data_IF_660943109822
#
_entry.id   IF_660943109822
#
_cell.length_a   1.000
_cell.length_b   1.000
_cell.length_c   1.000
_cell.angle_alpha   90.00
_cell.angle_beta   90.00
_cell.angle_gamma   90.00
#
_symmetry.space_group_name_H-M   'P 1'
#
loop_
_entity.id
_entity.type
_entity.pdbx_description
1 polymer ?
#
# COMPACT_ATOMS: atom_id res chain seq x y z
N UNK A 1 -14.78 24.97 0.11
CA UNK A 1 -15.59 23.64 1.49
C UNK A 1 -13.98 22.57 1.65
N UNK A 2 -13.50 22.78 2.82
CA UNK A 2 -12.17 22.04 3.03
C UNK A 2 -12.95 20.48 3.16
N UNK A 3 -12.48 19.95 2.14
CA UNK A 3 -12.30 18.14 2.24
C UNK A 3 -12.13 17.44 3.54
N UNK A 4 -12.41 16.57 4.06
CA UNK A 4 -12.21 15.68 5.17
C UNK A 4 -11.29 14.79 4.79
N UNK A 5 -10.21 14.49 5.46
CA UNK A 5 -9.47 13.23 5.58
C UNK A 5 -9.67 12.04 6.51
N UNK A 6 -10.18 10.79 6.12
CA UNK A 6 -10.38 10.36 7.31
C UNK A 6 -9.62 8.99 7.30
N UNK A 7 -9.19 8.40 8.17
CA UNK A 7 -8.29 6.68 7.97
C UNK A 7 -9.24 6.01 7.88
N UNK A 8 -8.31 4.90 6.95
CA UNK A 8 -9.30 3.54 6.34
C UNK A 8 -9.20 2.75 7.37
N UNK A 9 -10.06 2.21 7.76
CA UNK A 9 -10.40 1.50 9.60
C UNK A 9 -11.25 0.25 8.76
N UNK A 10 -10.84 -1.27 8.83
CA UNK A 10 -10.93 -2.56 8.19
C UNK A 10 -11.15 -2.98 9.43
N UNK A 11 -12.16 -4.03 9.17
CA UNK A 11 -12.38 -5.51 10.07
C UNK A 11 -12.56 -6.51 9.55
N UNK A 12 -11.23 -7.56 9.85
CA UNK A 12 -10.95 -8.47 8.91
C UNK A 12 -11.73 -9.72 10.39
N UNK A 13 -12.44 -10.61 9.63
CA UNK A 13 -12.64 -12.18 10.35
C UNK A 13 -11.00 -13.14 10.08
N UNK A 14 -10.92 -13.62 11.59
CA UNK A 14 -9.83 -14.14 11.66
C UNK A 14 -10.23 -15.76 11.68
N UNK A 15 -9.93 -16.65 10.96
CA UNK A 15 -9.85 -18.21 11.36
C UNK A 15 -8.94 -19.06 12.73
N UNK A 16 -9.53 -19.88 13.20
CA UNK A 16 -9.25 -20.39 14.13
C UNK A 16 -7.81 -20.56 13.77
N UNK A 17 -6.75 -20.80 14.80
CA UNK A 17 -5.33 -21.37 14.59
C UNK A 17 -4.19 -20.24 14.65
N UNK A 18 -3.09 -20.03 14.18
CA UNK A 18 -1.82 -19.25 14.39
C UNK A 18 -2.54 -18.34 13.17
N UNK A 19 -2.39 -16.67 13.73
CA UNK A 19 -1.91 -15.56 12.46
C UNK A 19 -1.02 -15.90 11.73
N UNK A 20 0.53 -16.38 11.93
CA UNK A 20 1.44 -15.81 11.57
C UNK A 20 1.93 -14.65 11.45
N UNK A 21 1.66 -13.68 12.36
CA UNK A 21 2.09 -12.57 12.30
C UNK A 21 2.44 -12.03 13.51
N UNK A 22 3.29 -10.46 13.73
CA UNK A 22 4.01 -10.24 14.49
C UNK A 22 3.05 -9.05 15.36
N UNK A 23 3.03 -8.48 16.31
CA UNK A 23 3.04 -7.13 16.51
C UNK A 23 3.78 -6.40 16.97
N UNK A 24 4.41 -5.16 17.47
CA UNK A 24 4.83 -4.25 17.62
C UNK A 24 4.34 -2.99 17.96
N UNK A 25 5.31 -2.24 19.04
CA UNK A 25 5.22 -0.80 19.10
C UNK A 25 4.26 -0.67 19.79
N UNK A 26 3.67 0.86 20.35
CA UNK A 26 2.49 1.16 20.76
C UNK A 26 2.13 2.97 20.69
N UNK A 27 1.27 2.70 20.04
CA UNK A 27 0.08 2.23 19.62
C UNK A 27 0.76 0.94 18.85
N UNK A 28 -0.15 -0.26 19.11
CA UNK A 28 0.39 -1.89 18.45
C UNK A 28 0.24 -2.04 17.00
N UNK A 29 1.62 -2.01 16.17
CA UNK A 29 1.21 -2.30 14.59
C UNK A 29 1.43 -3.53 14.47
N UNK A 30 1.14 -4.05 13.36
CA UNK A 30 1.85 -5.31 12.76
C UNK A 30 3.19 -5.05 12.43
N UNK A 31 3.89 -5.99 12.88
CA UNK A 31 5.60 -6.26 12.52
C UNK A 31 5.72 -6.47 11.34
N UNK A 32 5.38 -7.88 11.02
CA UNK A 32 5.37 -8.68 9.84
C UNK A 32 4.20 -9.56 9.70
N UNK A 33 4.18 -10.36 8.89
CA UNK A 33 3.16 -11.32 8.40
C UNK A 33 4.11 -12.39 7.59
N UNK A 34 4.11 -13.56 7.63
CA UNK A 34 4.12 -15.00 7.27
C UNK A 34 3.55 -14.59 5.63
N UNK A 35 4.39 -15.28 4.86
CA UNK A 35 3.87 -15.94 3.39
C UNK A 35 2.61 -17.09 3.51
N UNK A 36 2.51 -17.72 4.59
CA UNK A 36 1.33 -18.73 4.59
C UNK A 36 0.71 -18.30 5.42
N UNK A 37 0.51 -17.40 6.10
CA UNK A 37 -0.40 -16.67 6.95
C UNK A 37 -1.86 -16.95 5.90
N UNK A 38 -2.94 -16.67 6.76
CA UNK A 38 -4.27 -16.77 6.80
C UNK A 38 -5.13 -15.27 6.36
N UNK A 39 -4.30 -14.46 6.99
CA UNK A 39 -4.52 -13.04 6.90
C UNK A 39 -3.10 -11.78 5.68
N UNK A 40 -2.35 -13.24 5.36
CA UNK A 40 -1.58 -12.57 4.22
C UNK A 40 -2.71 -11.72 2.93
N UNK A 41 -1.88 -10.73 2.65
CA UNK A 41 -2.72 -9.79 1.75
C UNK A 41 -3.98 -8.88 2.27
N UNK A 42 -4.57 -9.06 3.31
CA UNK A 42 -5.30 -8.98 3.71
C UNK A 42 -4.91 -7.68 4.75
N UNK A 43 -3.65 -7.90 6.01
CA UNK A 43 -2.90 -7.18 6.57
C UNK A 43 -1.64 -7.13 6.19
N UNK A 44 -1.43 -5.78 6.74
CA UNK A 44 0.27 -5.51 6.02
C UNK A 44 0.86 -4.95 7.15
N UNK A 45 2.40 -5.17 7.23
CA UNK A 45 3.40 -4.32 7.99
C UNK A 45 3.18 -2.98 8.00
N UNK A 46 3.60 -2.66 9.51
CA UNK A 46 2.93 -0.74 9.41
C UNK A 46 1.35 -0.62 9.72
N UNK A 47 -0.15 -1.63 9.47
CA UNK A 47 -1.16 -1.43 9.89
C UNK A 47 -1.35 -1.30 11.22
N UNK A 48 -1.91 -0.20 11.84
CA UNK A 48 -1.78 -0.56 13.79
C UNK A 48 -3.08 -0.90 13.50
N UNK A 49 -3.12 -1.60 15.00
CA UNK A 49 -4.37 -2.58 15.46
C UNK A 49 -5.24 -2.04 16.30
N UNK A 50 -6.07 -1.81 15.88
CA UNK A 50 -7.14 -0.35 16.84
C UNK A 50 -8.30 -1.40 17.36
N UNK A 51 -8.37 -2.74 17.23
CA UNK A 51 -9.62 -3.71 18.11
C UNK A 51 -9.33 -4.77 17.77
N UNK A 52 -9.41 -5.75 18.95
CA UNK A 52 -9.81 -7.13 18.96
C UNK A 52 -11.17 -7.49 19.53
N UNK A 53 -11.43 -7.99 18.18
CA UNK A 53 -13.35 -9.10 18.74
C UNK A 53 -12.80 -10.32 19.47
N UNK A 54 -13.17 -10.73 20.87
CA UNK A 54 -13.07 -11.88 21.32
C UNK A 54 -14.30 -12.70 21.38
N UNK A 55 -14.25 -13.63 21.38
CA UNK A 55 -15.34 -14.48 21.03
C UNK A 55 -16.54 -14.58 22.28
N UNK A 56 -17.93 -14.00 22.43
CA UNK A 56 -18.55 -14.32 23.56
C UNK A 56 -18.14 -13.53 24.54
N UNK A 57 -17.04 -12.47 24.32
CA UNK A 57 -16.56 -11.03 25.39
C UNK A 57 -16.40 -10.20 24.61
N UNK A 58 -16.84 -9.42 23.58
CA UNK A 58 -17.22 -8.26 22.33
C UNK A 58 -15.51 -7.74 22.38
N UNK A 59 -15.77 -6.57 21.66
CA UNK A 59 -14.70 -5.99 21.06
C UNK A 59 -13.85 -5.36 22.61
N UNK A 60 -12.27 -5.40 22.05
CA UNK A 60 -11.21 -4.70 22.75
C UNK A 60 -10.61 -3.47 22.46
N UNK A 61 -10.53 -2.38 22.53
CA UNK A 61 -9.60 -1.23 22.14
C UNK A 61 -8.03 -1.91 22.29
N UNK A 62 -7.58 -1.50 21.38
CA UNK A 62 -6.11 -2.12 21.70
C UNK A 62 -5.43 -0.84 21.59
N UNK A 63 -5.62 0.35 21.31
CA UNK A 63 -5.09 2.00 20.94
C UNK A 63 -3.44 2.13 21.85
N UNK A 64 -4.40 1.90 23.25
CA UNK A 64 -3.29 1.66 25.24
C UNK A 64 -2.73 0.37 25.12
N UNK A 65 -2.81 -0.43 24.34
CA UNK A 65 -1.85 -1.84 24.83
C UNK A 65 -0.34 -1.47 23.42
N UNK A 66 0.52 -2.74 24.53
CA UNK A 66 1.55 -2.70 23.65
C UNK A 66 1.49 -3.76 22.53
N UNK A 67 2.52 -3.91 21.46
CA UNK A 67 2.11 -5.06 20.80
C UNK A 67 2.56 -6.48 20.99
N UNK A 68 3.09 -6.37 22.59
CA UNK A 68 3.40 -7.70 22.87
C UNK A 68 2.04 -8.53 23.42
N UNK A 69 1.20 -6.92 24.75
CA UNK A 69 -0.37 -8.12 24.96
C UNK A 69 -1.22 -8.07 23.73
N UNK A 70 -1.58 -7.43 22.84
CA UNK A 70 -1.97 -7.89 21.81
C UNK A 70 -2.04 -8.97 21.38
N UNK A 71 -0.35 -9.43 21.18
CA UNK A 71 0.27 -11.13 20.72
C UNK A 71 -0.43 -12.14 22.16
N UNK A 72 -0.15 -11.61 22.88
CA UNK A 72 -1.10 -12.62 23.93
C UNK A 72 -2.30 -12.67 23.99
N UNK A 73 -3.52 -11.65 23.91
CA UNK A 73 -4.54 -11.74 23.97
C UNK A 73 -5.03 -12.32 22.37
N UNK A 74 -4.72 -12.56 21.04
CA UNK A 74 -4.74 -12.81 19.92
C UNK A 74 -4.43 -15.18 20.27
N UNK A 75 -3.23 -14.69 20.84
CA UNK A 75 -3.02 -16.39 21.05
C UNK A 75 -3.67 -16.99 22.05
N UNK A 76 -4.01 -16.14 23.36
CA UNK A 76 -5.10 -16.60 24.52
C UNK A 76 -6.38 -17.39 23.78
N UNK A 77 -7.14 -16.59 22.27
CA UNK A 77 -7.98 -16.88 21.72
C UNK A 77 -7.69 -17.52 20.43
N UNK A 78 -6.81 -18.29 19.98
CA UNK A 78 -6.13 -18.78 18.96
C UNK A 78 -7.39 -19.69 18.72
N UNK A 79 -7.70 -20.79 19.61
CA UNK A 79 -8.67 -21.57 18.98
C UNK A 79 -10.25 -21.60 18.51
N UNK A 80 -10.24 -20.16 19.06
CA UNK A 80 -11.95 -19.88 18.71
C UNK A 80 -12.12 -19.15 17.66
N UNK A 81 -13.12 -19.78 16.96
CA UNK A 81 -14.02 -19.24 15.62
C UNK A 81 -14.66 -17.36 16.42
N UNK A 82 -14.43 -16.75 15.17
CA UNK A 82 -15.72 -15.22 15.08
C UNK A 82 -14.74 -14.44 15.97
N UNK A 83 -13.37 -14.78 15.93
CA UNK A 83 -12.65 -13.72 16.29
C UNK A 83 -12.65 -12.38 14.86
N UNK A 84 -12.18 -11.21 15.12
CA UNK A 84 -11.79 -10.32 14.36
C UNK A 84 -10.66 -9.35 14.60
N UNK A 85 -9.79 -8.88 13.97
CA UNK A 85 -8.86 -7.87 13.79
C UNK A 85 -9.48 -7.22 12.77
N UNK A 86 -9.54 -5.42 13.97
CA UNK A 86 -10.13 -4.22 13.02
C UNK A 86 -8.29 -3.62 13.14
N UNK A 87 -8.38 -3.15 11.94
CA UNK A 87 -6.96 -2.05 11.45
C UNK A 87 -7.09 -0.84 11.14
N UNK A 88 -6.53 0.08 11.39
CA UNK A 88 -6.17 0.85 10.41
C UNK A 88 -4.95 0.58 10.07
N UNK A 89 -5.55 0.83 8.16
CA UNK A 89 -4.55 0.28 7.38
C UNK A 89 -3.36 1.77 6.89
N UNK A 90 -1.95 1.80 7.09
CA UNK A 90 -0.93 2.17 7.35
C UNK A 90 -1.00 3.48 6.03
N UNK A 91 -0.72 4.38 6.01
CA UNK A 91 -0.78 5.18 5.13
C UNK A 91 -2.09 5.32 4.06
N UNK A 92 -3.19 4.39 4.26
CA UNK A 92 -4.13 5.02 3.78
C UNK A 92 -5.33 5.75 3.80
N UNK A 93 -6.15 6.72 3.54
CA UNK A 93 -6.96 7.24 3.62
C UNK A 93 -7.68 7.88 2.63
N UNK A 94 -9.07 8.12 3.34
CA UNK A 94 -10.19 8.47 2.35
C UNK A 94 -10.59 9.90 2.88
N UNK A 95 -11.17 10.60 1.43
CA UNK A 95 -11.72 11.80 1.38
C UNK A 95 -12.66 11.97 0.36
N UNK A 96 -13.89 12.66 0.92
CA UNK A 96 -15.03 12.49 0.32
C UNK A 96 -15.21 13.74 -0.53
N UNK A 97 -15.21 13.56 -1.74
CA UNK A 97 -15.09 15.10 -3.03
C UNK A 97 -16.31 15.16 -3.67
N UNK A 98 -17.11 16.35 -3.78
CA UNK A 98 -18.41 16.92 -4.66
C UNK A 98 -18.02 16.50 -5.69
N UNK A 99 -19.29 16.43 -6.42
CA UNK A 99 -19.35 15.80 -7.98
C UNK A 99 -18.50 16.78 -8.67
N UNK A 100 -17.94 16.60 -10.08
CA UNK A 100 -17.23 17.64 -10.92
C UNK A 100 -15.90 17.11 -11.18
N UNK A 101 -14.75 17.73 -11.51
CA UNK A 101 -13.58 17.48 -11.72
C UNK A 101 -12.66 17.70 -10.37
N UNK A 102 -11.70 16.63 -9.91
CA UNK A 102 -11.15 15.82 -9.90
C UNK A 102 -10.13 17.26 -9.30
N UNK A 103 -9.61 18.06 -10.83
CA UNK A 103 -8.47 18.84 -10.82
C UNK A 103 -7.54 18.06 -10.08
N UNK A 104 -6.93 16.43 -10.42
CA UNK A 104 -5.65 16.06 -10.63
C UNK A 104 -5.43 15.57 -12.07
N UNK A 105 -3.47 15.33 -11.75
CA UNK A 105 -3.06 14.51 -12.66
C UNK A 105 -2.78 13.62 -11.99
N UNK A 106 -2.55 12.37 -13.25
CA UNK A 106 -1.69 10.82 -12.45
C UNK A 106 -0.67 11.26 -13.61
N UNK A 107 0.69 10.42 -13.11
CA UNK A 107 1.63 9.72 -13.53
C UNK A 107 1.36 8.73 -14.65
N UNK A 108 1.50 8.81 -16.28
CA UNK A 108 1.14 7.73 -17.22
C UNK A 108 1.81 6.77 -16.62
N UNK A 109 0.30 5.57 -17.37
CA UNK A 109 0.38 4.30 -16.93
C UNK A 109 0.12 4.10 -15.03
N UNK A 110 -0.13 5.06 -14.40
CA UNK A 110 -0.05 4.52 -12.97
C UNK A 110 -1.50 4.97 -12.21
N UNK A 111 -2.12 4.63 -11.11
CA UNK A 111 -2.87 5.59 -10.31
C UNK A 111 -1.98 6.38 -9.27
N UNK A 112 -0.85 7.24 -9.73
CA UNK A 112 0.45 7.99 -8.52
C UNK A 112 -0.51 9.19 -9.19
N UNK A 113 -0.79 10.33 -8.35
CA UNK A 113 -0.98 11.88 -8.17
C UNK A 113 0.15 12.22 -8.92
N UNK A 114 0.15 13.15 -9.88
CA UNK A 114 1.08 13.57 -10.70
C UNK A 114 1.04 15.17 -10.23
N UNK A 115 -0.04 15.96 -10.09
CA UNK A 115 -0.09 17.05 -9.38
C UNK A 115 -1.64 16.96 -9.23
N UNK A 116 -2.36 17.87 -8.29
CA UNK A 116 -3.10 18.35 -7.73
C UNK A 116 -2.91 20.02 -7.97
N UNK A 117 -3.84 20.31 -8.70
CA UNK A 117 -4.27 22.13 -9.44
C UNK A 117 -5.00 22.78 -7.87
N UNK A 118 -4.40 24.36 -8.01
CA UNK A 118 -4.89 24.12 -6.95
C UNK A 118 -6.46 25.11 -6.88
N UNK A 119 -7.10 24.73 -7.75
CA UNK A 119 -8.59 24.66 -7.64
C UNK A 119 -9.17 23.49 -7.70
N UNK A 120 -8.50 22.56 -6.80
CA UNK A 120 -8.53 20.78 -6.91
C UNK A 120 -9.38 20.99 -5.17
N UNK A 121 -11.24 20.39 -5.47
CA UNK A 121 -11.71 20.04 -3.96
C UNK A 121 -10.49 18.84 -3.43
N UNK A 122 -9.34 18.90 -3.83
CA UNK A 122 -8.43 17.97 -3.04
C UNK A 122 -7.24 17.97 -2.64
N UNK A 123 -7.21 19.57 -3.01
CA UNK A 123 -6.18 20.76 -2.65
C UNK A 123 -5.61 20.42 -1.16
N UNK A 124 -4.71 20.07 -0.32
CA UNK A 124 -4.11 20.13 1.23
C UNK A 124 -4.91 18.42 1.59
N UNK A 125 -6.07 17.75 0.79
CA UNK A 125 -6.01 15.88 1.27
C UNK A 125 -5.29 15.04 0.78
N UNK A 126 -4.96 15.81 -0.64
CA UNK A 126 -3.57 14.78 -1.36
C UNK A 126 -2.76 15.36 -2.06
N UNK A 127 -1.49 14.57 -2.18
CA UNK A 127 -0.57 15.61 -2.55
C UNK A 127 -0.34 14.39 -4.00
N UNK A 128 1.13 15.22 -4.32
CA UNK A 128 1.91 14.18 -5.65
C UNK A 128 2.55 13.31 -4.77
N UNK A 129 2.61 12.04 -5.40
CA UNK A 129 2.70 10.85 -5.21
C UNK A 129 1.70 9.76 -3.98
N UNK A 130 0.46 10.11 -3.87
CA UNK A 130 -0.47 9.57 -3.33
C UNK A 130 -0.87 9.31 -4.32
N UNK A 131 -1.36 7.63 -4.34
CA UNK A 131 -1.76 6.08 -5.04
C UNK A 131 -3.34 6.41 -5.20
N UNK A 132 -3.98 6.28 -5.90
CA UNK A 132 -5.69 6.23 -5.89
C UNK A 132 -5.92 4.60 -6.03
N UNK A 133 -6.81 3.99 -5.10
CA UNK A 133 -6.87 2.86 -4.83
C UNK A 133 -8.32 2.32 -5.48
N UNK A 134 -9.19 3.18 -5.15
CA UNK A 134 -10.69 2.97 -5.22
C UNK A 134 -11.47 4.34 -5.39
N UNK A 135 -12.36 4.49 -5.93
CA UNK A 135 -13.25 5.64 -5.94
C UNK A 135 -14.99 4.56 -5.65
N UNK A 136 -15.65 5.13 -4.63
CA UNK A 136 -17.10 4.68 -4.28
C UNK A 136 -16.77 2.87 -4.07
N UNK A 137 -15.71 2.28 -3.55
CA UNK A 137 -15.71 0.95 -3.29
C UNK A 137 -14.64 0.24 -4.46
N UNK A 138 -15.48 0.92 -5.70
CA UNK A 138 -14.87 0.03 -6.97
C UNK A 138 -13.11 0.20 -7.32
N UNK A 139 -12.32 -0.57 -7.25
CA UNK A 139 -10.67 -0.57 -7.62
C UNK A 139 -10.43 0.24 -8.84
N UNK A 140 -9.27 0.82 -8.74
CA UNK A 140 -8.94 1.00 -9.79
C UNK A 140 -7.67 0.40 -10.57
N UNK A 141 -7.21 0.65 -11.69
CA UNK A 141 -6.39 -0.05 -12.23
C UNK A 141 -5.76 1.11 -13.07
N UNK A 142 -4.58 1.38 -13.92
CA UNK A 142 -3.92 2.43 -14.77
C UNK A 142 -5.12 2.64 -15.82
N UNK A 143 -5.59 1.31 -16.24
CA UNK A 143 -6.42 1.30 -17.72
C UNK A 143 -7.55 1.87 -17.40
N UNK A 144 -8.33 1.79 -15.85
CA UNK A 144 -9.80 2.15 -15.68
C UNK A 144 -9.57 3.12 -14.93
N UNK A 145 -8.59 3.90 -14.57
CA UNK A 145 -8.57 5.15 -13.99
C UNK A 145 -9.69 6.14 -14.23
N UNK A 146 -9.75 6.39 -15.09
CA UNK A 146 -10.50 7.71 -15.76
C UNK A 146 -11.95 7.24 -15.97
N UNK A 147 -12.17 5.98 -16.33
CA UNK A 147 -13.56 5.50 -16.79
C UNK A 147 -14.38 5.10 -15.54
N UNK A 148 -13.47 4.83 -14.34
CA UNK A 148 -14.13 4.92 -12.68
C UNK A 148 -14.26 6.06 -12.15
N UNK A 149 -13.44 7.00 -12.46
CA UNK A 149 -13.92 8.21 -12.04
C UNK A 149 -15.06 8.96 -12.66
N UNK A 150 -15.06 8.47 -13.99
CA UNK A 150 -16.25 9.44 -14.85
C UNK A 150 -17.95 8.77 -14.32
N UNK A 151 -17.68 7.08 -14.63
CA UNK A 151 -18.93 6.87 -13.85
C UNK A 151 -19.20 6.82 -12.28
N UNK A 152 -18.58 7.44 -11.37
CA UNK A 152 -18.28 7.94 -10.56
C UNK A 152 -19.17 9.48 -10.10
N UNK A 153 -19.08 10.11 -11.41
CA UNK A 153 -19.30 11.49 -11.27
C UNK A 153 -20.93 11.72 -12.08
N UNK A 154 -21.70 11.28 -11.45
CA UNK A 154 -23.46 11.04 -11.61
C UNK A 154 -23.92 12.67 -10.93
N UNK A 155 -23.04 13.43 -10.83
CA UNK A 155 -23.90 14.94 -10.68
C UNK A 155 -24.35 14.84 -9.18
N UNK A 156 -24.64 13.50 -8.25
CA UNK A 156 -25.49 13.96 -7.10
C UNK A 156 -25.11 13.90 -5.52
N UNK A 157 -23.73 13.04 -6.10
CA UNK A 157 -23.52 12.41 -4.40
C UNK A 157 -22.17 12.88 -4.31
N UNK A 158 -21.72 12.92 -2.70
CA UNK A 158 -20.25 12.85 -2.64
C UNK A 158 -19.51 11.69 -3.17
N UNK A 159 -18.20 11.70 -3.83
CA UNK A 159 -17.36 10.63 -4.23
C UNK A 159 -16.62 10.26 -2.91
N UNK A 160 -16.37 8.57 -2.97
CA UNK A 160 -15.32 8.74 -1.87
C UNK A 160 -14.03 7.85 -2.67
N UNK A 161 -13.09 8.91 -2.51
CA UNK A 161 -12.02 8.33 -3.09
C UNK A 161 -10.67 7.54 -1.91
N UNK A 162 -10.45 6.79 -2.19
CA UNK A 162 -9.02 6.17 -1.30
C UNK A 162 -8.07 6.05 -1.89
N UNK A 163 -7.21 6.67 -1.19
CA UNK A 163 -5.43 7.20 -1.38
C UNK A 163 -4.82 5.96 -0.57
N UNK A 164 -3.66 5.97 -0.76
CA UNK A 164 -2.58 5.44 0.09
C UNK A 164 -1.28 6.56 -0.52
N UNK A 165 -0.84 6.85 0.75
CA UNK A 165 0.72 7.65 0.86
C UNK A 165 1.58 6.97 1.26
N UNK A 166 2.41 6.60 0.25
CA UNK A 166 3.98 6.21 1.19
C UNK A 166 4.34 7.04 1.57
N UNK A 167 4.28 7.31 2.80
CA UNK A 167 5.27 8.20 3.97
C UNK A 167 5.78 9.10 3.47
N UNK A 168 6.19 10.15 3.79
CA UNK A 168 7.60 11.14 3.45
C UNK A 168 8.53 10.78 2.67
N UNK A 169 9.53 11.71 2.67
CA UNK A 169 10.47 10.95 2.29
C UNK A 169 11.46 10.70 3.13
N UNK A 170 12.23 9.12 3.07
CA UNK A 170 12.48 8.05 3.57
C UNK A 170 13.40 8.45 3.84
N UNK A 171 13.89 7.45 5.18
CA UNK A 171 15.29 8.01 5.72
C UNK A 171 16.82 8.05 4.77
N UNK A 172 17.41 8.76 5.33
CA UNK A 172 18.95 9.05 4.19
C UNK A 172 18.45 9.74 2.34
N UNK A 173 17.32 9.78 2.03
CA UNK A 173 16.91 10.29 1.09
C UNK A 173 16.61 12.08 1.15
N UNK A 174 16.74 12.87 0.07
CA UNK A 174 16.82 14.34 -0.07
C UNK A 174 15.01 14.35 -0.55
N UNK A 175 14.50 15.27 0.28
CA UNK A 175 13.02 16.01 -0.12
C UNK A 175 12.90 16.45 -1.07
N UNK A 176 11.35 16.47 -1.45
CA UNK A 176 11.51 16.93 -3.49
C UNK A 176 11.40 16.05 -3.88
N UNK A 177 11.27 14.29 -3.48
CA UNK A 177 11.10 13.29 -4.60
C UNK A 177 9.93 12.95 -4.53
N UNK A 178 9.46 11.67 -4.97
CA UNK A 178 7.61 10.74 -5.29
C UNK A 178 8.06 9.57 -5.49
N UNK A 179 6.85 9.13 -4.59
CA UNK A 179 7.18 7.62 -4.95
C UNK A 179 6.52 6.87 -6.11
N UNK A 180 7.01 5.96 -7.02
CA UNK A 180 6.74 5.60 -8.13
C UNK A 180 6.42 4.28 -7.84
N UNK A 181 5.73 3.43 -8.68
CA UNK A 181 5.49 2.26 -9.17
C UNK A 181 6.58 2.03 -9.52
N UNK A 182 7.91 0.68 -9.29
CA UNK A 182 8.73 0.12 -9.81
C UNK A 182 8.60 -1.33 -10.33
N UNK A 183 8.56 -1.76 -11.77
CA UNK A 183 8.58 -3.00 -11.73
C UNK A 183 9.99 -3.61 -12.15
N UNK A 184 10.32 -4.75 -11.15
CA UNK A 184 11.35 -5.35 -11.01
C UNK A 184 11.16 -7.04 -10.51
N UNK A 185 12.43 -7.77 -11.09
CA UNK A 185 12.19 -9.16 -10.77
C UNK A 185 12.42 -9.92 -9.69
N UNK A 186 11.72 -9.65 -9.24
CA UNK A 186 11.37 -9.94 -7.58
C UNK A 186 10.93 -11.90 -7.42
N UNK A 187 10.57 -11.65 -6.26
CA UNK A 187 10.04 -13.69 -5.85
C UNK A 187 9.27 -14.26 -6.92
N UNK A 188 8.36 -13.62 -7.46
CA UNK A 188 7.37 -14.45 -8.27
C UNK A 188 8.26 -14.05 -9.55
N UNK A 189 8.65 -12.94 -9.89
CA UNK A 189 9.75 -13.36 -11.27
C UNK A 189 10.49 -14.40 -11.43
N UNK A 190 11.54 -14.38 -10.05
CA UNK A 190 12.29 -15.41 -10.03
C UNK A 190 11.86 -17.00 -10.23
N UNK A 191 10.64 -17.07 -9.22
CA UNK A 191 10.42 -18.62 -9.28
C UNK A 191 9.57 -19.01 -10.64
N UNK A 192 8.75 -18.17 -11.69
CA UNK A 192 8.67 -18.49 -13.09
C UNK A 192 9.56 -18.80 -14.40
N UNK A 193 10.66 -18.05 -13.85
CA UNK A 193 11.80 -18.11 -14.31
C UNK A 193 12.73 -19.53 -13.68
N UNK A 194 12.99 -19.44 -12.70
CA UNK A 194 13.22 -21.24 -12.11
C UNK A 194 12.62 -22.29 -13.03
N UNK A 195 10.97 -21.67 -13.13
CA UNK A 195 9.88 -23.16 -13.59
C UNK A 195 10.10 -22.83 -15.02
N UNK A 196 10.32 -22.02 -15.82
CA UNK A 196 10.43 -22.12 -17.50
C UNK A 196 11.81 -22.95 -17.80
N UNK A 197 12.76 -22.65 -16.40
CA UNK A 197 14.25 -23.19 -16.91
C UNK A 197 13.95 -24.65 -16.89
N UNK A 198 13.51 -25.26 -16.17
CA UNK A 198 13.15 -26.93 -15.91
C UNK A 198 12.25 -27.58 -17.05
N UNK A 199 11.52 -26.53 -17.91
CA UNK A 199 10.89 -27.06 -19.28
C UNK A 199 11.39 -26.53 -20.28
N UNK A 200 11.99 -25.12 -20.54
CA UNK A 200 12.51 -24.78 -21.92
C UNK A 200 14.35 -24.69 -21.97
N UNK A 201 14.42 -25.30 -20.61
CA UNK A 201 16.42 -24.73 -20.35
C UNK A 201 16.68 -23.45 -20.20
N UNK A 202 17.87 -22.98 -20.71
CA UNK A 202 18.27 -21.64 -20.51
C UNK A 202 17.32 -20.50 -21.36
N UNK A 203 16.86 -20.48 -22.49
CA UNK A 203 15.45 -19.90 -22.82
C UNK A 203 14.78 -19.42 -21.83
N UNK A 204 14.22 -20.14 -20.72
CA UNK A 204 13.14 -20.19 -19.93
C UNK A 204 13.59 -18.91 -18.89
N UNK A 205 15.15 -18.35 -19.03
CA UNK A 205 15.61 -17.25 -18.15
C UNK A 205 15.28 -16.03 -18.75
N UNK A 206 14.44 -15.82 -19.96
CA UNK A 206 14.28 -15.00 -20.56
C UNK A 206 13.29 -14.24 -20.02
N UNK A 207 12.30 -14.83 -18.99
CA UNK A 207 11.25 -14.59 -18.01
C UNK A 207 11.79 -13.59 -17.17
N UNK A 208 13.02 -13.24 -16.58
CA UNK A 208 13.85 -12.51 -16.06
C UNK A 208 13.71 -11.06 -16.95
N UNK A 209 13.73 -10.94 -17.87
CA UNK A 209 14.06 -9.49 -18.93
C UNK A 209 12.23 -8.81 -19.16
N UNK A 210 11.51 -9.99 -18.21
CA UNK A 210 10.19 -9.20 -18.68
C UNK A 210 9.64 -9.57 -17.02
N UNK A 211 10.06 -8.73 -16.41
CA UNK A 211 9.57 -8.74 -14.92
C UNK A 211 8.20 -8.33 -14.06
N UNK A 212 7.84 -9.01 -13.70
CA UNK A 212 6.32 -9.15 -13.24
C UNK A 212 6.20 -8.46 -12.15
N UNK A 213 6.87 -8.82 -11.07
CA UNK A 213 6.80 -8.00 -9.72
C UNK A 213 6.70 -6.71 -9.71
N UNK A 214 5.84 -6.09 -8.73
CA UNK A 214 5.58 -4.27 -8.19
C UNK A 214 6.17 -4.20 -6.98
N UNK A 215 7.19 -2.97 -6.96
CA UNK A 215 7.15 -2.37 -5.54
C UNK A 215 7.05 -1.09 -5.87
N UNK A 216 7.06 -0.14 -4.79
CA UNK A 216 6.78 1.23 -4.68
C UNK A 216 8.06 1.74 -4.28
N UNK A 217 8.54 2.53 -4.60
CA UNK A 217 10.49 3.24 -4.44
C UNK A 217 9.96 4.57 -4.74
N UNK A 218 10.61 5.18 -3.90
CA UNK A 218 11.40 6.57 -3.84
C UNK A 218 12.28 7.08 -4.65
N UNK A 219 11.80 7.98 -5.56
CA UNK A 219 12.61 8.55 -6.69
C UNK A 219 13.17 10.34 -6.23
N UNK A 220 14.26 10.31 -6.34
CA UNK A 220 14.20 11.95 -6.41
C UNK A 220 15.41 12.08 -7.65
N UNK A 221 14.97 12.62 -8.76
CA UNK A 221 16.04 12.89 -9.85
C UNK A 221 16.58 14.55 -9.47
N UNK A 222 16.68 15.03 -8.68
CA UNK A 222 17.46 16.71 -8.68
C UNK A 222 19.06 16.10 -8.87
N UNK A 223 19.75 16.38 -9.05
CA UNK A 223 21.09 16.48 -9.25
C UNK A 223 21.96 15.77 -8.48
N UNK A 224 21.43 16.97 -6.83
CA UNK A 224 22.14 16.63 -5.73
C UNK A 224 21.60 15.77 -5.10
N UNK A 225 20.29 15.24 -5.16
CA UNK A 225 19.25 14.12 -4.55
C UNK A 225 20.54 12.63 -3.96
N UNK A 226 20.03 12.50 -2.58
CA UNK A 226 21.09 10.97 -2.27
C UNK A 226 19.47 10.14 -1.85
N UNK A 227 19.93 9.06 -2.65
CA UNK A 227 21.00 8.55 -2.72
C UNK A 227 22.07 8.96 -4.41
N UNK A 228 21.39 9.43 -5.12
CA UNK A 228 21.66 10.02 -6.41
C UNK A 228 21.11 9.48 -7.47
N UNK A 229 21.20 9.78 -8.86
CA UNK A 229 20.81 9.12 -10.16
C UNK A 229 20.88 7.78 -10.07
N UNK A 230 19.52 7.15 -10.73
CA UNK A 230 19.67 6.01 -10.61
C UNK A 230 19.66 4.75 -9.75
N UNK A 231 19.15 5.20 -8.42
CA UNK A 231 18.57 4.47 -6.82
C UNK A 231 17.83 5.55 -6.74
N UNK A 232 16.86 4.75 -5.83
CA UNK A 232 15.78 4.53 -4.91
C UNK A 232 15.99 3.78 -3.69
N UNK A 233 14.56 4.50 -2.97
CA UNK A 233 14.76 4.16 -1.23
C UNK A 233 12.83 2.99 -1.48
N UNK A 234 13.00 2.06 -0.84
CA UNK A 234 11.97 1.29 -0.79
C UNK A 234 11.27 2.12 0.47
N UNK A 235 10.00 1.51 1.16
CA UNK A 235 9.42 2.05 1.98
C UNK A 235 9.79 2.08 3.77
N UNK A 236 10.83 1.17 3.70
CA UNK A 236 11.45 0.11 4.70
C UNK A 236 12.93 0.94 4.56
N UNK A 237 13.21 1.97 3.55
CA UNK A 237 14.76 3.27 3.59
C UNK A 237 15.56 1.82 3.10
N UNK A 238 15.38 1.11 2.59
CA UNK A 238 16.23 0.41 1.76
C UNK A 238 16.89 0.76 0.42
N UNK A 239 17.53 1.08 -0.19
CA UNK A 239 18.37 1.61 -1.08
C UNK A 239 18.37 0.67 -1.92
N UNK A 240 17.86 0.81 -3.22
CA UNK A 240 17.84 -0.08 -4.47
C UNK A 240 18.25 0.75 -5.75
N UNK A 241 18.28 0.18 -6.75
CA UNK A 241 18.74 0.62 -8.26
C UNK A 241 17.00 0.73 -9.14
N UNK A 242 16.95 1.70 -9.70
CA UNK A 242 16.03 2.18 -10.07
C UNK A 242 16.43 2.85 -11.74
N UNK A 243 16.25 2.00 -12.24
CA UNK A 243 16.35 2.69 -13.96
C UNK A 243 14.93 3.01 -14.52
N UNK A 244 14.71 4.19 -15.05
CA UNK A 244 13.51 4.73 -15.81
C UNK A 244 12.69 4.29 -17.13
N UNK A 245 12.26 3.30 -16.68
CA UNK A 245 11.63 2.12 -17.66
C UNK A 245 11.14 1.01 -16.75
N UNK A 246 11.57 1.20 -15.66
CA UNK A 246 11.01 -0.29 -14.66
C UNK A 246 11.98 -1.53 -15.17
N UNK A 247 13.21 -1.63 -16.01
CA UNK A 247 13.72 -2.24 -15.84
C UNK A 247 15.21 -2.20 -14.38
N UNK A 248 15.02 -3.22 -13.71
CA UNK A 248 16.87 -3.49 -12.84
C UNK A 248 17.54 -4.22 -13.69
N UNK A 249 18.49 -3.41 -13.91
CA UNK A 249 19.65 -4.18 -14.03
C UNK A 249 20.09 -4.65 -13.16
N UNK A 250 20.37 -6.24 -13.36
CA UNK A 250 20.99 -7.13 -11.89
C UNK A 250 22.75 -6.36 -12.02
N UNK A 251 22.70 -6.16 -10.55
CA UNK A 251 24.11 -6.26 -10.15
C UNK A 251 25.31 -7.22 -10.41
#
# INVERSE_FOLDING_TARGET
MAVKKTKVVVKHELPAGKLGLTAVGSPPAVGSVRTDSPVAGQVAPGDIIVALTRPGLGDVDTTNLDGQAVMDTLIAFADREGRCLTVEKHGMYRVGVPPGLLGVSFVDGTCTVHVVKTTSPLLGATKAGDTLLSVNGKPVTPATIFDVIKAADDGTGERKLVFRTYGGTPAGMTAGGTWVEQVYAGPETKKWACFACLFFGLPGLCILMCPGDKRMVYVNLAKNAKPGPGRAALPDGTIVDYTKGGQTRPL
#
